data_IF_072381619719
#
_entry.id   IF_072381619719
#
_cell.length_a   1.000
_cell.length_b   1.000
_cell.length_c   1.000
_cell.angle_alpha   90.00
_cell.angle_beta   90.00
_cell.angle_gamma   90.00
#
_symmetry.space_group_name_H-M   'P 1'
#
loop_
_entity.id
_entity.type
_entity.pdbx_description
1 polymer ?
#
# COMPACT_ATOMS: atom_id res chain seq x y z
N UNK A 1 -14.99 -4.21 22.26
CA UNK A 1 -14.75 -3.42 21.16
C UNK A 1 -12.90 -3.40 21.06
N UNK A 2 -12.19 -4.26 20.36
CA UNK A 2 -10.58 -4.30 20.51
C UNK A 2 -9.99 -2.99 20.44
N UNK A 3 -10.27 -1.86 20.35
CA UNK A 3 -9.23 -0.33 20.27
C UNK A 3 -9.27 -0.42 18.35
N UNK A 4 -9.86 -1.46 17.50
CA UNK A 4 -9.90 -1.51 16.37
C UNK A 4 -10.52 -0.32 15.50
N UNK A 5 -9.60 0.40 14.30
CA UNK A 5 -10.13 1.91 14.01
C UNK A 5 -10.88 0.78 12.67
N UNK A 6 -12.12 1.53 12.03
CA UNK A 6 -12.65 0.66 11.11
C UNK A 6 -12.25 1.88 9.95
N UNK A 7 -11.75 1.22 8.83
CA UNK A 7 -10.84 2.39 7.67
C UNK A 7 -11.52 3.12 6.66
N UNK A 8 -12.81 2.29 6.20
CA UNK A 8 -13.70 2.77 5.46
C UNK A 8 -14.37 4.41 6.24
N UNK A 9 -14.65 4.33 7.45
CA UNK A 9 -15.08 5.50 8.44
C UNK A 9 -13.92 6.64 8.48
N UNK A 10 -12.29 6.05 8.40
CA UNK A 10 -11.69 6.84 9.20
C UNK A 10 -11.17 7.74 7.27
N UNK A 11 -11.37 6.59 6.75
CA UNK A 11 -11.34 7.44 4.81
C UNK A 11 -12.34 8.32 4.70
N UNK A 12 -13.56 8.41 5.19
CA UNK A 12 -14.68 9.08 5.20
C UNK A 12 -14.32 10.19 5.65
N UNK A 13 -14.05 9.87 7.13
CA UNK A 13 -13.48 11.33 7.54
C UNK A 13 -12.54 12.13 6.92
N UNK A 14 -11.14 11.58 7.19
CA UNK A 14 -9.97 12.36 5.94
C UNK A 14 -10.62 13.19 4.93
N UNK A 15 -11.49 12.70 4.24
CA UNK A 15 -12.51 13.48 2.99
C UNK A 15 -13.08 14.34 3.83
N UNK A 16 -13.68 14.22 4.88
CA UNK A 16 -14.90 15.31 5.15
C UNK A 16 -13.78 16.29 6.00
N UNK A 17 -12.38 16.13 6.52
CA UNK A 17 -11.71 16.93 6.61
C UNK A 17 -10.66 17.31 5.71
N UNK A 18 -11.28 17.17 4.39
CA UNK A 18 -10.83 18.11 3.01
C UNK A 18 -8.92 17.49 2.27
N UNK A 19 -9.05 16.18 3.17
CA UNK A 19 -7.84 15.86 2.98
C UNK A 19 -8.22 14.67 1.87
N UNK A 20 -7.51 15.06 0.71
CA UNK A 20 -7.95 14.30 -0.84
C UNK A 20 -7.17 13.09 -0.87
N UNK A 21 -5.99 13.22 -0.43
CA UNK A 21 -4.60 12.06 -0.50
C UNK A 21 -3.95 12.20 0.85
N UNK A 22 -3.70 10.62 1.02
CA UNK A 22 -3.50 10.51 2.05
C UNK A 22 -2.22 9.08 2.24
N UNK A 23 -1.39 9.60 2.48
CA UNK A 23 0.09 8.62 2.05
C UNK A 23 0.25 7.58 3.39
N UNK A 24 0.30 6.29 3.22
CA UNK A 24 -0.18 5.43 4.42
C UNK A 24 1.64 4.36 4.02
N UNK A 25 1.97 5.47 5.27
CA UNK A 25 3.58 4.70 5.30
C UNK A 25 3.94 3.30 6.26
N UNK A 26 2.91 3.01 7.20
CA UNK A 26 2.53 2.58 8.31
C UNK A 26 2.46 0.89 8.10
N UNK A 27 3.61 0.16 9.38
CA UNK A 27 3.73 -0.72 9.23
C UNK A 27 3.34 -2.18 8.73
N UNK A 28 3.80 -3.73 8.51
CA UNK A 28 2.99 -4.14 7.23
C UNK A 28 1.35 -4.60 8.14
N UNK A 29 1.01 -4.69 9.06
CA UNK A 29 -0.18 -4.87 9.28
C UNK A 29 -1.14 -3.67 8.42
N UNK A 30 -1.03 -2.66 8.95
CA UNK A 30 -1.70 -1.28 8.12
C UNK A 30 -1.88 -1.60 7.21
N UNK A 31 -0.37 -1.45 5.79
CA UNK A 31 -0.85 -1.72 4.62
C UNK A 31 -1.37 -3.30 4.29
N UNK A 32 -1.25 -3.79 5.02
CA UNK A 32 -2.12 -5.10 4.74
C UNK A 32 -3.41 -5.09 4.47
N UNK A 33 -4.04 -4.33 5.84
CA UNK A 33 -5.63 -3.99 5.71
C UNK A 33 -6.28 -2.93 4.96
N UNK A 34 -5.17 -1.69 4.56
CA UNK A 34 -5.40 -0.82 3.12
C UNK A 34 -5.78 -1.80 2.38
N UNK A 35 -4.81 -3.04 2.15
CA UNK A 35 -4.93 -3.74 0.66
C UNK A 35 -6.00 -4.36 0.86
N UNK A 36 -6.45 -5.31 1.85
CA UNK A 36 -7.35 -6.13 1.60
C UNK A 36 -8.80 -5.92 1.44
N UNK A 37 -8.77 -4.89 2.41
CA UNK A 37 -10.16 -3.94 1.96
C UNK A 37 -10.31 -3.30 0.48
N UNK A 38 -9.45 -3.63 -0.41
CA UNK A 38 -9.19 -2.11 -1.38
C UNK A 38 -9.19 -0.68 -1.49
N UNK A 39 -8.86 -0.45 -0.29
CA UNK A 39 -9.36 1.15 0.25
C UNK A 39 -7.34 1.60 -0.02
N UNK A 40 -7.15 1.64 -1.53
CA UNK A 40 -5.83 2.10 -1.95
C UNK A 40 -5.60 2.11 -3.60
N UNK A 41 -5.17 3.17 -4.05
CA UNK A 41 -5.40 3.09 -5.25
C UNK A 41 -3.64 3.16 -6.16
N UNK A 42 -2.56 3.83 -5.46
CA UNK A 42 -1.42 3.25 -5.64
C UNK A 42 -0.44 2.30 -4.44
N UNK A 43 1.14 2.00 -4.87
CA UNK A 43 1.42 1.21 -4.05
C UNK A 43 3.09 1.88 -4.10
N UNK A 44 3.87 2.41 -3.27
CA UNK A 44 5.30 2.59 -4.10
C UNK A 44 6.25 1.77 -3.07
N UNK A 45 7.00 1.24 -3.32
CA UNK A 45 7.45 -0.52 -2.86
C UNK A 45 9.21 0.27 -3.12
N UNK A 46 10.02 0.37 -1.84
CA UNK A 46 11.14 0.19 -1.91
C UNK A 46 12.20 -1.02 -1.64
N UNK A 47 12.58 -1.37 -2.65
CA UNK A 47 13.90 -2.30 -2.32
C UNK A 47 15.04 -1.69 -2.44
N UNK A 48 16.13 -2.29 -1.48
CA UNK A 48 17.24 -1.66 -1.05
C UNK A 48 18.05 -2.89 -1.09
N UNK A 49 19.53 -2.92 -1.41
CA UNK A 49 20.37 -3.76 -1.63
C UNK A 49 21.13 -4.73 -0.15
N UNK A 50 19.85 -4.50 0.58
CA UNK A 50 20.54 -4.79 2.15
C UNK A 50 19.75 -6.42 2.40
N UNK A 51 20.86 -7.41 2.74
CA UNK A 51 20.10 -8.73 3.07
C UNK A 51 20.35 -8.31 4.78
N UNK A 52 18.84 -8.81 5.19
CA UNK A 52 18.74 -8.76 6.52
C UNK A 52 18.31 -10.19 7.56
N UNK A 53 17.74 -11.03 6.39
CA UNK A 53 17.63 -12.54 7.00
C UNK A 53 15.78 -12.69 6.68
N UNK A 54 15.69 -13.28 8.11
CA UNK A 54 13.76 -13.02 8.79
C UNK A 54 13.48 -11.62 8.59
N UNK A 55 12.21 -11.34 8.61
CA UNK A 55 11.88 -9.73 8.85
C UNK A 55 10.56 -10.47 8.99
N UNK A 56 9.33 -9.46 8.66
CA UNK A 56 8.26 -9.14 9.39
C UNK A 56 7.76 -8.81 7.46
N UNK A 57 6.58 -9.63 7.54
CA UNK A 57 5.68 -9.65 6.34
C UNK A 57 5.03 -8.47 5.69
N UNK A 58 4.43 -7.90 4.82
CA UNK A 58 3.68 -6.97 4.46
C UNK A 58 1.99 -7.46 4.48
N UNK A 59 2.11 -9.28 4.37
CA UNK A 59 1.07 -10.17 4.54
C UNK A 59 0.50 -10.41 5.58
N UNK A 60 -0.68 -10.10 5.87
CA UNK A 60 -1.71 -11.15 6.94
C UNK A 60 -2.05 -12.77 6.50
N UNK A 61 -2.39 -13.28 7.04
CA UNK A 61 -3.36 -14.81 7.20
C UNK A 61 -4.37 -15.20 6.03
N UNK A 62 -4.47 -13.95 5.25
CA UNK A 62 -5.67 -14.07 4.47
C UNK A 62 -5.56 -14.40 3.00
N UNK A 63 -4.71 -14.95 2.29
CA UNK A 63 -4.17 -14.84 0.97
C UNK A 63 -5.28 -15.09 0.12
N UNK A 64 -4.70 -14.22 -0.89
CA UNK A 64 -4.77 -13.85 -2.14
C UNK A 64 -4.49 -15.33 -3.11
N UNK A 65 -5.17 -15.81 -3.88
CA UNK A 65 -5.41 -17.13 -4.79
C UNK A 65 -5.20 -16.25 -6.14
N UNK A 66 -4.37 -16.77 -7.45
CA UNK A 66 -4.25 -16.29 -8.40
C UNK A 66 -5.87 -15.98 -8.98
N UNK A 67 -6.70 -16.46 -8.65
CA UNK A 67 -8.56 -16.25 -9.15
C UNK A 67 -8.45 -15.05 -8.60
N UNK A 68 -8.42 -14.47 -7.39
CA UNK A 68 -9.08 -13.57 -6.74
C UNK A 68 -7.71 -12.08 -6.21
N UNK A 69 -6.45 -12.19 -7.06
CA UNK A 69 -5.42 -11.22 -6.53
C UNK A 69 -5.78 -10.02 -7.66
N UNK A 70 -5.60 -9.08 -6.56
CA UNK A 70 -5.28 -7.73 -7.37
C UNK A 70 -4.43 -7.74 -8.49
N UNK A 71 -4.97 -7.34 -9.38
CA UNK A 71 -3.64 -7.06 -10.69
C UNK A 71 -3.74 -5.55 -11.13
N UNK A 72 -1.85 -5.82 -10.62
CA UNK A 72 -1.84 -4.15 -10.72
C UNK A 72 -0.95 -4.21 -11.87
N UNK A 73 -0.30 -2.58 -12.36
CA UNK A 73 0.33 -1.89 -13.22
C UNK A 73 1.36 -1.67 -13.10
N UNK A 74 2.05 -1.82 -13.33
CA UNK A 74 3.80 -1.08 -12.98
C UNK A 74 3.67 0.01 -14.15
N UNK A 75 3.96 1.44 -12.64
CA UNK A 75 3.66 2.75 -13.31
C UNK A 75 5.09 3.38 -13.77
N UNK A 76 5.97 2.92 -12.47
CA UNK A 76 7.61 2.98 -13.15
C UNK A 76 8.19 2.66 -12.03
N UNK A 77 9.62 2.50 -12.21
CA UNK A 77 10.60 1.99 -11.75
C UNK A 77 11.89 3.04 -11.88
N UNK A 78 12.62 3.59 -10.54
CA UNK A 78 13.50 4.25 -10.60
C UNK A 78 14.11 4.54 -9.73
N UNK A 79 15.53 4.51 -9.76
CA UNK A 79 16.80 4.15 -8.61
C UNK A 79 16.37 5.63 -7.47
N UNK A 80 16.53 5.70 -6.42
CA UNK A 80 17.06 6.50 -5.41
C UNK A 80 17.42 6.07 -4.23
N UNK A 81 18.95 7.49 -4.86
CA UNK A 81 19.76 6.60 -3.45
C UNK A 81 20.96 5.32 -4.56
N UNK A 82 21.01 4.22 -3.37
CA UNK A 82 20.85 3.21 -3.63
C UNK A 82 20.09 1.85 -3.57
N UNK A 83 19.08 2.66 -3.53
CA UNK A 83 17.67 1.93 -3.52
C UNK A 83 16.64 1.57 -4.67
N UNK A 84 15.78 0.80 -5.26
CA UNK A 84 14.46 0.90 -6.35
C UNK A 84 13.71 1.29 -5.71
N UNK A 85 13.05 2.57 -6.36
CA UNK A 85 11.37 2.70 -6.10
C UNK A 85 10.64 1.70 -7.32
N UNK A 86 9.59 0.78 -6.87
CA UNK A 86 8.82 0.40 -7.76
C UNK A 86 7.57 1.33 -7.73
N UNK A 87 6.90 2.26 -8.71
CA UNK A 87 5.47 1.83 -8.29
C UNK A 87 4.59 1.25 -8.96
N UNK A 88 3.61 1.12 -8.48
CA UNK A 88 2.34 -0.14 -9.19
C UNK A 88 0.82 0.56 -8.66
N UNK A 89 -0.07 0.39 -9.77
CA UNK A 89 -1.12 1.12 -9.52
C UNK A 89 -2.22 0.24 -9.89
N UNK A 90 -3.47 0.44 -9.37
CA UNK A 90 -4.88 -0.82 -9.59
C UNK A 90 -5.13 -0.42 -11.41
N UNK A 91 -5.28 0.97 -12.12
CA UNK A 91 -5.38 1.19 -13.16
C UNK A 91 -5.90 2.92 -13.66
N UNK A 92 -5.49 3.56 -12.75
CA UNK A 92 -5.17 5.01 -12.62
C UNK A 92 -3.87 5.63 -12.47
N UNK A 93 -3.59 6.17 -13.79
CA UNK A 93 -1.97 6.92 -13.49
C UNK A 93 -2.16 8.00 -12.73
N UNK A 94 -1.71 8.62 -11.51
CA UNK A 94 -1.88 9.78 -10.80
C UNK A 94 -0.21 10.56 -11.20
N UNK A 95 -0.24 11.36 -11.96
CA UNK A 95 0.61 12.11 -12.22
C UNK A 95 0.65 13.39 -11.24
N UNK A 96 0.65 12.71 -9.70
CA UNK A 96 1.09 13.75 -8.71
C UNK A 96 2.18 13.15 -8.18
N UNK A 97 2.88 13.98 -7.96
CA UNK A 97 4.66 14.23 -8.05
C UNK A 97 5.47 13.38 -9.11
#
# INVERSE_FOLDING_TARGET
DDGKIELKSLSDFLYRCGVMIALVEGGGMTAWEFIKQDLFDEIWVFISPIILGSGISVGGSNFFNLGNAKKLKIISIKKVGDDVLLRISKDKIWEIF
#
